data_IF_568978937601
#
_entry.id   IF_568978937601
#
_cell.length_a   1.000
_cell.length_b   1.000
_cell.length_c   1.000
_cell.angle_alpha   90.00
_cell.angle_beta   90.00
_cell.angle_gamma   90.00
#
_symmetry.space_group_name_H-M   'P 1'
#
loop_
_entity.id
_entity.type
_entity.pdbx_description
1 polymer ?
#
# COMPACT_ATOMS: atom_id res chain seq x y z
N UNK A 1 0.88 11.86 -6.97
CA UNK A 1 1.34 10.87 -6.83
C UNK A 1 -0.31 10.38 -6.49
N UNK A 2 -1.51 10.06 -5.49
CA UNK A 2 -2.53 9.82 -5.55
C UNK A 2 -3.31 9.83 -7.34
N UNK A 3 -2.48 10.89 -8.36
CA UNK A 3 -2.87 10.71 -9.85
C UNK A 3 -2.05 9.46 -10.57
N UNK A 4 -1.09 8.86 -10.02
CA UNK A 4 -0.59 7.50 -11.00
C UNK A 4 -1.44 6.87 -10.85
N UNK A 5 -1.75 6.50 -9.41
CA UNK A 5 -2.49 4.84 -9.20
C UNK A 5 -4.44 5.16 -10.25
N UNK A 6 -4.70 6.76 -9.99
CA UNK A 6 -5.57 6.96 -10.58
C UNK A 6 -5.84 6.96 -12.03
N UNK A 7 -4.87 7.04 -12.13
CA UNK A 7 -3.92 6.67 -14.18
C UNK A 7 -4.02 5.53 -14.34
N UNK A 8 -3.57 4.74 -13.44
CA UNK A 8 -3.38 3.41 -13.95
C UNK A 8 -4.44 2.41 -13.34
N UNK A 9 -5.22 2.61 -12.80
CA UNK A 9 -6.22 2.19 -12.33
C UNK A 9 -7.88 2.20 -12.49
N UNK A 10 -7.82 3.61 -12.58
CA UNK A 10 -9.37 4.57 -12.97
C UNK A 10 -9.88 4.54 -11.99
N UNK A 11 -11.25 5.23 -12.11
CA UNK A 11 -11.72 5.92 -10.79
C UNK A 11 -13.09 4.79 -10.25
N UNK A 12 -13.06 3.76 -10.57
CA UNK A 12 -14.24 3.07 -10.62
C UNK A 12 -14.08 2.07 -9.18
N UNK A 13 -12.67 1.61 -9.06
CA UNK A 13 -12.07 0.95 -8.04
C UNK A 13 -12.35 1.40 -6.45
N UNK A 14 -12.34 2.79 -6.08
CA UNK A 14 -12.68 3.51 -5.34
C UNK A 14 -14.03 3.39 -4.95
N UNK A 15 -14.82 3.47 -5.71
CA UNK A 15 -16.38 3.58 -5.36
C UNK A 15 -17.37 2.29 -5.14
N UNK A 16 -16.10 1.33 -5.45
CA UNK A 16 -16.82 0.00 -4.83
C UNK A 16 -16.41 -0.93 -3.28
N UNK A 17 -14.95 -0.45 -3.07
CA UNK A 17 -14.67 -0.36 -1.98
C UNK A 17 -15.40 0.35 -0.82
N UNK A 18 -15.54 1.78 -0.82
CA UNK A 18 -16.89 2.46 0.19
C UNK A 18 -18.51 1.65 0.29
N UNK A 19 -18.40 1.07 -0.85
CA UNK A 19 -20.07 0.40 -0.99
C UNK A 19 -19.94 -0.84 -0.29
N UNK A 20 -18.90 -1.69 -0.34
CA UNK A 20 -18.56 -2.94 -0.02
C UNK A 20 -18.10 -2.98 1.80
N UNK A 21 -17.75 -2.05 2.18
CA UNK A 21 -17.40 -1.42 3.61
C UNK A 21 -19.02 -1.09 4.48
N UNK A 22 -19.67 -0.68 4.06
CA UNK A 22 -21.01 0.40 3.99
C UNK A 22 -21.87 -1.03 4.34
N UNK A 23 -22.06 -1.71 3.13
CA UNK A 23 -22.58 -3.22 3.03
C UNK A 23 -22.45 -4.03 4.10
N UNK A 24 -21.10 -4.58 4.48
CA UNK A 24 -20.61 -5.15 5.70
C UNK A 24 -21.07 -4.54 6.97
N UNK A 25 -20.79 -3.16 6.94
CA UNK A 25 -21.24 -2.23 8.52
C UNK A 25 -22.34 -2.72 8.97
N UNK A 26 -23.65 -2.21 7.07
CA UNK A 26 -25.22 -2.65 7.62
C UNK A 26 -26.26 -4.09 7.90
N UNK A 27 -25.01 -4.93 7.67
CA UNK A 27 -25.15 -6.37 7.92
C UNK A 27 -24.59 -6.62 9.13
N UNK A 28 -23.54 -6.46 9.65
CA UNK A 28 -23.32 -6.61 10.68
C UNK A 28 -24.15 -6.01 12.17
N UNK A 29 -24.63 -4.99 11.88
CA UNK A 29 -25.42 -4.13 12.71
C UNK A 29 -27.07 -4.85 12.56
N UNK A 30 -27.71 -5.55 11.42
CA UNK A 30 -28.59 -6.19 11.29
C UNK A 30 -28.44 -7.20 12.38
N UNK A 31 -27.43 -8.18 12.00
CA UNK A 31 -27.19 -9.24 12.71
C UNK A 31 -27.19 -9.57 14.09
N UNK A 32 -26.06 -8.23 14.44
CA UNK A 32 -26.19 -8.12 15.87
C UNK A 32 -27.32 -7.97 16.66
N UNK A 33 -28.66 -6.70 16.22
CA UNK A 33 -29.65 -6.81 16.73
C UNK A 33 -30.73 -7.35 16.51
N UNK A 34 -31.11 -8.89 15.44
CA UNK A 34 -31.94 -9.76 15.10
C UNK A 34 -31.86 -10.54 16.32
N UNK A 35 -30.77 -10.59 16.99
CA UNK A 35 -31.09 -11.32 18.34
C UNK A 35 -32.03 -11.30 19.60
N UNK A 36 -32.86 -10.60 19.66
CA UNK A 36 -33.92 -10.22 20.73
C UNK A 36 -35.11 -9.87 20.19
N UNK A 37 -35.81 -10.63 20.43
CA UNK A 37 -37.28 -10.10 20.64
C UNK A 37 -37.90 -8.90 20.50
N UNK A 38 -37.46 -7.72 20.40
CA UNK A 38 -38.17 -6.34 20.33
C UNK A 38 -38.14 -5.69 19.25
N UNK A 39 -38.82 -5.61 18.50
CA UNK A 39 -38.83 -5.48 16.84
C UNK A 39 -39.48 -4.22 16.44
N UNK A 40 -40.39 -3.87 17.39
CA UNK A 40 -41.30 -2.47 17.65
C UNK A 40 -40.93 -1.00 17.74
N UNK A 41 -40.03 -1.19 18.47
CA UNK A 41 -39.82 -0.15 19.08
C UNK A 41 -38.20 0.61 18.54
N UNK A 42 -37.44 -0.18 18.74
CA UNK A 42 -36.26 -0.11 17.82
C UNK A 42 -36.16 0.64 16.45
N UNK A 43 -37.40 -0.17 15.59
CA UNK A 43 -37.14 0.38 14.17
C UNK A 43 -37.97 1.89 14.41
N UNK A 44 -38.45 2.18 15.21
CA UNK A 44 -38.84 3.83 15.74
C UNK A 44 -37.76 4.53 16.03
N UNK A 45 -36.99 4.13 17.00
CA UNK A 45 -35.80 4.76 16.94
C UNK A 45 -34.66 4.98 16.06
N UNK A 46 -34.51 3.93 15.30
CA UNK A 46 -33.52 3.59 13.89
C UNK A 46 -33.87 4.90 12.88
N UNK A 47 -35.25 4.81 12.84
CA UNK A 47 -35.71 6.02 11.64
C UNK A 47 -35.59 7.25 12.20
N UNK A 48 -36.35 7.51 13.30
CA UNK A 48 -35.61 8.67 14.05
C UNK A 48 -34.25 9.29 13.82
N UNK A 49 -33.36 8.39 14.34
CA UNK A 49 -31.89 8.94 14.17
C UNK A 49 -31.29 9.07 12.71
N UNK A 50 -31.64 8.09 11.86
CA UNK A 50 -31.29 8.27 9.99
C UNK A 50 -32.12 9.37 9.89
N UNK A 51 -33.78 10.31 10.07
CA UNK A 51 -33.94 11.76 9.66
C UNK A 51 -32.98 12.23 10.49
N UNK A 52 -33.12 12.33 11.44
CA UNK A 52 -32.00 13.24 11.92
C UNK A 52 -30.70 13.51 11.21
N UNK A 53 -30.03 12.50 11.13
CA UNK A 53 -28.78 12.32 10.15
C UNK A 53 -29.09 12.69 8.83
N UNK A 54 -29.70 12.62 7.95
CA UNK A 54 -30.66 12.96 6.78
C UNK A 54 -30.80 14.78 6.93
N UNK A 55 -31.28 15.06 7.56
CA UNK A 55 -31.46 16.65 8.08
C UNK A 55 -30.37 17.40 8.18
N UNK A 56 -29.66 16.66 9.18
CA UNK A 56 -28.43 17.46 9.65
C UNK A 56 -27.46 17.44 8.06
N UNK A 57 -27.30 16.72 7.04
CA UNK A 57 -26.85 16.63 5.84
C UNK A 57 -27.40 17.38 5.16
N UNK A 58 -28.58 17.92 4.40
CA UNK A 58 -29.17 19.12 4.39
C UNK A 58 -29.06 20.57 4.74
N UNK A 59 -28.75 20.33 6.41
CA UNK A 59 -28.32 22.03 6.98
C UNK A 59 -27.00 21.83 6.63
N UNK A 60 -26.19 20.84 6.91
CA UNK A 60 -24.63 21.44 6.17
C UNK A 60 -24.47 21.92 5.01
N UNK A 61 -25.63 20.98 3.91
CA UNK A 61 -25.24 21.85 2.54
C UNK A 61 -25.38 22.69 2.66
N UNK A 62 -26.94 23.14 2.84
CA UNK A 62 -27.55 25.09 3.00
C UNK A 62 -26.06 25.57 3.34
N UNK A 63 -25.76 25.44 4.30
CA UNK A 63 -24.79 26.33 5.03
C UNK A 63 -23.94 26.59 4.31
N UNK A 64 -23.33 25.59 3.70
CA UNK A 64 -22.05 25.54 2.55
C UNK A 64 -22.78 26.33 1.74
N UNK A 65 -23.50 26.78 1.08
CA UNK A 65 -23.91 27.39 -0.07
C UNK A 65 -24.19 28.77 0.61
N UNK A 66 -24.23 29.54 1.87
CA UNK A 66 -24.66 31.34 2.46
C UNK A 66 -23.22 31.65 2.72
N UNK A 67 -22.14 30.81 2.64
CA UNK A 67 -20.83 31.54 3.30
C UNK A 67 -20.03 31.96 2.07
N UNK A 68 -20.35 32.56 0.99
CA UNK A 68 -19.17 33.23 0.31
C UNK A 68 -18.90 33.85 0.93
N UNK A 69 -18.10 34.44 1.75
CA UNK A 69 -17.00 35.25 2.12
C UNK A 69 -16.11 34.75 1.01
N UNK A 70 -15.92 36.13 0.10
CA UNK A 70 -14.88 35.93 -0.53
C UNK A 70 -13.68 35.86 0.16
N UNK A 71 -12.69 34.79 0.00
CA UNK A 71 -11.64 34.60 0.51
C UNK A 71 -10.47 35.73 -0.03
N UNK A 72 -10.37 36.51 1.48
CA UNK A 72 -8.68 37.16 1.22
C UNK A 72 -7.92 36.72 0.01
N UNK A 73 -7.23 37.01 -0.76
CA UNK A 73 -6.39 36.40 -1.45
C UNK A 73 -4.81 36.40 -0.63
N UNK A 74 -4.76 35.58 0.18
CA UNK A 74 -3.61 34.93 0.70
C UNK A 74 -3.11 34.08 -0.33
N UNK A 75 -2.23 35.06 -0.66
CA UNK A 75 -0.82 34.23 -1.97
C UNK A 75 -0.84 32.88 -1.23
N UNK A 76 -1.11 31.72 -1.60
CA UNK A 76 -0.38 30.70 -0.60
C UNK A 76 0.74 30.54 -2.01
N UNK A 77 1.53 30.80 -0.87
CA UNK A 77 3.42 30.64 -1.74
C UNK A 77 3.26 28.94 -2.05
N UNK A 78 3.22 28.98 -3.05
CA UNK A 78 2.90 27.71 -4.09
C UNK A 78 4.26 26.93 -3.63
N UNK A 79 4.79 26.18 -2.02
CA UNK A 79 5.46 25.28 -1.87
C UNK A 79 5.74 24.73 -2.81
N UNK A 80 6.70 24.97 -3.82
CA UNK A 80 7.37 23.36 -4.53
C UNK A 80 7.51 22.13 -4.11
N UNK A 81 6.61 21.08 -4.55
CA UNK A 81 6.74 19.76 -4.08
C UNK A 81 8.21 19.42 -4.76
N UNK A 82 9.26 19.68 -4.37
CA UNK A 82 10.36 19.00 -4.75
C UNK A 82 10.33 17.98 -3.17
N UNK A 83 9.03 17.16 -3.10
CA UNK A 83 9.86 15.84 -2.56
C UNK A 83 9.59 14.97 -3.29
N UNK A 84 11.31 14.45 -3.44
CA UNK A 84 11.67 13.54 -3.94
C UNK A 84 11.13 13.64 -5.84
N UNK A 85 12.52 13.68 -6.49
CA UNK A 85 12.67 13.95 -8.00
C UNK A 85 11.68 13.11 -8.55
N UNK A 86 10.65 14.02 -9.40
CA UNK A 86 9.77 13.70 -9.93
C UNK A 86 10.28 12.65 -11.20
N UNK A 87 10.65 11.49 -11.32
CA UNK A 87 10.59 10.42 -12.60
C UNK A 87 9.47 10.78 -13.29
N UNK A 88 9.51 11.36 -14.59
CA UNK A 88 8.47 11.40 -15.06
C UNK A 88 6.76 10.78 -15.78
N UNK A 89 5.98 10.55 -15.69
CA UNK A 89 5.13 9.38 -15.96
C UNK A 89 5.82 9.02 -17.36
N UNK A 90 6.42 9.24 -18.67
CA UNK A 90 6.82 8.47 -19.76
C UNK A 90 8.39 8.48 -19.55
N UNK A 91 9.12 8.07 -18.31
CA UNK A 91 10.20 7.40 -17.52
C UNK A 91 9.45 6.42 -17.39
N UNK A 92 8.80 6.49 -16.47
CA UNK A 92 8.18 5.51 -15.30
C UNK A 92 7.87 4.32 -16.47
N UNK A 93 6.24 5.16 -17.54
CA UNK A 93 6.27 3.92 -18.94
C UNK A 93 7.31 3.32 -19.27
N UNK A 94 8.41 4.10 -19.86
CA UNK A 94 9.75 3.66 -20.44
C UNK A 94 10.25 2.23 -19.72
N UNK A 95 10.32 2.58 -18.44
CA UNK A 95 10.78 1.59 -17.78
C UNK A 95 9.89 0.00 -17.48
N UNK A 96 8.38 0.85 -17.32
CA UNK A 96 7.75 -0.49 -17.13
C UNK A 96 7.73 -1.46 -18.59
N UNK A 97 7.77 -0.69 -19.27
CA UNK A 97 8.36 -1.47 -20.92
C UNK A 97 9.63 -2.40 -21.55
N UNK A 98 10.07 -2.29 -20.12
CA UNK A 98 11.21 -3.65 -20.11
C UNK A 98 10.85 -4.59 -19.31
N UNK A 99 10.00 -4.28 -18.59
CA UNK A 99 9.51 -5.73 -18.11
C UNK A 99 8.31 -6.33 -18.67
N UNK A 100 8.33 -6.03 -20.14
CA UNK A 100 7.63 -7.12 -20.94
C UNK A 100 8.28 -8.30 -21.16
N UNK A 101 7.58 -9.25 -20.87
CA UNK A 101 7.87 -10.72 -21.11
C UNK A 101 9.28 -11.06 -22.34
N UNK A 102 9.15 -10.99 -23.30
CA UNK A 102 10.04 -10.49 -24.20
C UNK A 102 10.92 -10.01 -24.41
N UNK A 103 11.28 -8.61 -23.69
CA UNK A 103 11.97 -7.83 -23.63
C UNK A 103 12.95 -8.84 -21.99
N UNK A 104 12.28 -8.85 -21.08
CA UNK A 104 13.14 -9.06 -20.27
C UNK A 104 13.94 -9.79 -19.99
N UNK A 105 13.61 -10.69 -20.77
CA UNK A 105 14.27 -12.35 -20.60
C UNK A 105 15.88 -12.09 -21.71
N UNK A 106 15.80 -10.78 -22.64
CA UNK A 106 17.26 -10.49 -23.01
C UNK A 106 18.16 -9.81 -22.45
N UNK A 107 17.54 -9.00 -21.17
CA UNK A 107 18.64 -7.83 -20.61
C UNK A 107 19.86 -9.00 -19.87
N UNK A 108 20.28 -7.87 -19.96
CA UNK A 108 21.79 -8.70 -19.44
C UNK A 108 21.57 -8.60 -17.43
N UNK A 109 22.36 -9.07 -16.84
CA UNK A 109 22.59 -9.06 -15.26
C UNK A 109 22.60 -7.44 -14.82
N UNK A 110 23.04 -6.46 -15.70
CA UNK A 110 23.27 -4.91 -14.96
C UNK A 110 22.22 -4.51 -14.94
N UNK A 111 21.05 -4.42 -16.55
CA UNK A 111 20.03 -4.62 -17.16
C UNK A 111 19.18 -4.53 -16.22
N UNK A 112 19.34 -5.57 -15.85
CA UNK A 112 17.90 -6.46 -14.79
C UNK A 112 18.16 -5.77 -13.14
N UNK A 113 19.49 -5.78 -12.87
CA UNK A 113 19.49 -5.19 -11.66
C UNK A 113 19.25 -3.64 -11.52
N UNK A 114 19.46 -2.36 -12.50
CA UNK A 114 18.75 -1.10 -12.54
C UNK A 114 17.54 -1.23 -12.70
N UNK A 115 17.11 -2.25 -13.73
CA UNK A 115 15.51 -2.43 -13.87
C UNK A 115 14.48 -2.89 -12.34
N UNK A 116 15.19 -3.76 -11.99
CA UNK A 116 15.30 -3.77 -10.11
C UNK A 116 14.72 -2.97 -9.89
N UNK A 117 16.27 -2.11 -9.45
CA UNK A 117 15.89 -0.42 -8.19
C UNK A 117 15.06 0.37 -9.11
N UNK A 118 14.67 0.03 -10.28
CA UNK A 118 14.19 1.11 -10.80
C UNK A 118 12.43 0.95 -10.62
N UNK A 119 12.29 -0.51 -10.09
CA UNK A 119 10.59 -0.54 -9.84
C UNK A 119 10.48 -0.40 -8.46
N UNK A 120 11.37 -0.69 -7.57
CA UNK A 120 12.02 -0.40 -6.18
C UNK A 120 11.60 1.17 -5.85
N UNK A 121 12.76 1.68 -6.49
CA UNK A 121 12.36 3.65 -6.68
C UNK A 121 10.46 3.60 -7.14
N UNK A 122 10.09 3.68 -7.77
CA UNK A 122 8.73 4.00 -8.14
C UNK A 122 7.98 3.28 -6.99
N UNK A 123 7.93 1.97 -6.00
CA UNK A 123 7.13 1.59 -5.61
C UNK A 123 7.47 2.41 -4.24
N UNK A 124 8.88 2.52 -3.45
CA UNK A 124 9.26 3.21 -2.17
C UNK A 124 8.82 4.79 -2.92
N UNK A 125 8.90 5.45 -3.57
CA UNK A 125 7.81 6.46 -4.25
C UNK A 125 6.43 6.86 -3.96
N UNK A 126 5.96 5.73 -4.12
CA UNK A 126 4.22 5.58 -4.07
C UNK A 126 3.81 5.70 -2.53
N UNK A 127 4.83 5.05 -1.75
CA UNK A 127 4.47 4.91 -0.23
C UNK A 127 5.09 6.00 0.12
N UNK A 128 6.17 6.98 0.09
CA UNK A 128 6.40 7.65 0.47
C UNK A 128 7.98 7.57 1.63
N UNK A 129 8.29 6.35 0.88
CA UNK A 129 9.68 6.00 2.07
C UNK A 129 10.88 6.28 1.15
N UNK A 130 11.83 6.27 1.84
CA UNK A 130 13.35 5.95 1.13
C UNK A 130 13.53 4.51 0.18
N UNK A 131 14.31 4.47 -0.93
CA UNK A 131 13.82 3.01 -1.72
C UNK A 131 15.04 2.55 -0.92
N UNK A 132 14.37 1.28 -0.53
CA UNK A 132 15.67 0.40 -0.48
C UNK A 132 16.43 0.42 -1.67
N UNK A 133 18.11 -0.32 -1.17
CA UNK A 133 18.90 -0.68 -2.74
C UNK A 133 18.96 -2.05 -2.61
N UNK A 134 18.72 -2.28 -4.08
CA UNK A 134 18.68 -3.91 -4.13
C UNK A 134 19.99 -4.50 -4.74
N UNK A 135 20.43 -6.03 -4.14
CA UNK A 135 21.81 -6.54 -3.77
C UNK A 135 21.66 -8.11 -4.14
N UNK A 136 22.45 -8.57 -4.92
CA UNK A 136 22.15 -9.90 -5.42
C UNK A 136 22.90 -10.76 -4.52
N UNK A 137 22.69 -11.63 -3.15
CA UNK A 137 23.93 -12.15 -2.92
C UNK A 137 24.68 -13.30 -3.39
N UNK A 138 25.77 -13.17 -3.75
CA UNK A 138 26.22 -14.21 -4.03
C UNK A 138 26.67 -15.47 -3.32
N UNK A 139 26.72 -15.44 -2.02
CA UNK A 139 27.44 -16.03 -1.05
C UNK A 139 26.27 -17.52 -0.56
N UNK A 140 25.14 -17.46 -0.89
CA UNK A 140 24.14 -18.65 -0.28
C UNK A 140 22.95 -19.39 -1.48
N UNK A 141 24.14 -19.78 -2.45
CA UNK A 141 23.17 -20.98 -3.19
C UNK A 141 21.92 -21.67 -2.38
N UNK A 142 22.08 -22.35 -1.38
CA UNK A 142 21.23 -22.88 -0.55
C UNK A 142 20.04 -22.57 0.24
N UNK A 143 20.18 -21.13 0.38
CA UNK A 143 19.07 -20.17 1.23
C UNK A 143 17.73 -20.79 0.75
N UNK A 144 16.91 -21.13 1.31
CA UNK A 144 15.33 -21.60 0.83
C UNK A 144 14.42 -20.00 0.88
N UNK A 145 15.09 -18.80 1.05
CA UNK A 145 14.54 -17.40 0.83
C UNK A 145 14.74 -16.83 -0.56
N UNK A 146 13.70 -16.20 -1.43
CA UNK A 146 14.20 -15.84 -2.49
C UNK A 146 14.60 -14.51 -2.15
N UNK A 147 14.14 -14.17 -1.62
CA UNK A 147 14.61 -12.15 -0.97
C UNK A 147 14.52 -12.30 0.68
N UNK A 148 15.01 -10.72 0.74
CA UNK A 148 14.33 -10.69 2.08
C UNK A 148 14.77 -8.99 2.54
N UNK A 149 14.09 -8.55 2.89
CA UNK A 149 14.83 -6.30 3.22
C UNK A 149 15.42 -6.72 4.87
N UNK A 150 16.54 -5.92 4.52
CA UNK A 150 17.21 -5.61 5.84
C UNK A 150 16.81 -4.56 6.08
N UNK A 151 16.09 -4.03 7.00
CA UNK A 151 16.50 -2.48 8.06
C UNK A 151 17.39 -1.61 8.27
N UNK A 152 18.18 -2.61 8.86
CA UNK A 152 19.88 -2.15 9.42
C UNK A 152 20.51 -1.72 8.06
N UNK A 153 20.51 -2.64 7.46
CA UNK A 153 21.68 -1.96 5.71
C UNK A 153 20.49 -1.09 4.45
N UNK A 154 19.16 -1.05 5.26
CA UNK A 154 18.61 -0.24 4.29
C UNK A 154 18.22 -0.83 2.44
N UNK A 155 18.12 -2.03 3.19
CA UNK A 155 18.76 -2.85 1.36
C UNK A 155 17.86 -4.45 1.13
N UNK A 156 16.90 -4.32 0.07
CA UNK A 156 16.95 -5.63 -0.35
C UNK A 156 17.59 -6.54 -1.33
N UNK A 157 18.00 -7.57 -0.44
CA UNK A 157 18.60 -8.31 -0.40
C UNK A 157 17.76 -9.55 -1.73
N UNK A 158 18.15 -10.41 -2.77
CA UNK A 158 17.69 -11.52 -3.56
C UNK A 158 18.39 -12.48 -3.65
N UNK A 159 18.73 -14.18 -3.65
CA UNK A 159 19.64 -14.37 -4.10
C UNK A 159 20.38 -14.68 -5.67
N UNK A 160 21.25 -15.19 -5.64
CA UNK A 160 21.95 -15.55 -6.82
C UNK A 160 20.85 -16.47 -8.21
N UNK A 161 19.66 -16.63 -7.72
CA UNK A 161 18.61 -17.50 -8.27
C UNK A 161 18.05 -16.58 -9.36
N UNK A 162 18.14 -15.28 -8.51
CA UNK A 162 16.88 -14.07 -8.96
C UNK A 162 17.31 -14.06 -10.55
N UNK A 163 18.57 -13.96 -11.25
CA UNK A 163 19.03 -14.17 -12.43
C UNK A 163 18.30 -14.77 -13.20
N UNK A 164 17.28 -15.83 -13.26
CA UNK A 164 16.48 -16.88 -13.84
C UNK A 164 15.46 -16.72 -13.34
N UNK A 165 14.66 -15.89 -12.33
CA UNK A 165 13.70 -15.45 -12.67
C UNK A 165 12.88 -15.59 -13.56
N UNK A 166 11.15 -15.69 -13.36
CA UNK A 166 10.63 -14.57 -14.94
C UNK A 166 10.15 -13.46 -13.98
N UNK A 167 9.76 -12.34 -14.91
CA UNK A 167 9.59 -11.44 -14.44
C UNK A 167 8.21 -11.20 -13.66
N UNK A 168 7.47 -12.19 -13.25
CA UNK A 168 6.31 -12.55 -12.38
C UNK A 168 7.06 -12.70 -10.99
N UNK A 169 7.81 -13.53 -11.11
CA UNK A 169 8.48 -14.07 -9.91
C UNK A 169 9.45 -13.04 -9.50
N UNK A 170 9.78 -12.04 -9.96
CA UNK A 170 10.90 -10.99 -9.68
C UNK A 170 10.01 -9.80 -9.06
N UNK A 171 8.97 -9.68 -9.96
CA UNK A 171 7.81 -8.32 -9.58
C UNK A 171 7.56 -9.05 -7.77
N UNK A 172 7.09 -9.99 -8.28
CA UNK A 172 6.25 -10.38 -6.77
C UNK A 172 7.04 -10.28 -5.41
N UNK A 173 8.91 -10.64 -5.60
CA UNK A 173 9.93 -10.48 -4.23
C UNK A 173 9.71 -8.53 -4.08
N UNK A 174 9.82 -8.91 -5.34
CA UNK A 174 10.52 -6.85 -5.28
C UNK A 174 9.02 -6.21 -4.49
N UNK A 175 7.70 -6.13 -5.00
CA UNK A 175 6.86 -6.10 -3.94
C UNK A 175 7.08 -6.10 -2.76
N UNK A 176 6.58 -7.49 -2.53
CA UNK A 176 6.85 -7.86 -0.94
C UNK A 176 7.83 -7.67 -0.22
N UNK A 177 9.00 -7.31 -0.89
CA UNK A 177 10.52 -6.63 0.22
C UNK A 177 9.87 -5.14 0.26
N UNK A 178 9.67 -4.21 -0.68
CA UNK A 178 9.16 -3.05 -0.18
C UNK A 178 7.98 -3.07 0.11
N UNK A 179 7.26 -4.05 0.42
CA UNK A 179 6.31 -3.59 1.17
C UNK A 179 6.33 -3.76 2.82
N UNK A 180 7.37 -5.19 3.12
CA UNK A 180 8.16 -5.09 4.46
C UNK A 180 9.24 -3.68 4.84
N UNK A 181 9.59 -3.14 3.70
CA UNK A 181 10.66 -1.46 4.19
C UNK A 181 9.22 -0.58 3.94
N UNK A 182 8.27 -0.69 3.52
CA UNK A 182 6.79 0.40 4.35
C UNK A 182 6.34 -0.09 5.58
N UNK A 183 5.76 -1.08 5.88
CA UNK A 183 5.41 -1.48 7.37
C UNK A 183 6.20 -1.20 8.45
N UNK A 184 8.09 -1.42 8.01
CA UNK A 184 8.63 -0.80 9.31
C UNK A 184 8.53 0.19 9.18
N UNK A 185 8.63 1.44 8.38
CA UNK A 185 9.00 3.14 8.29
C UNK A 185 7.34 3.13 8.92
N UNK A 186 5.86 3.14 8.68
CA UNK A 186 5.25 3.13 9.46
C UNK A 186 5.24 2.89 10.95
N UNK A 187 5.83 1.53 11.51
CA UNK A 187 5.97 1.30 12.58
C UNK A 187 7.18 2.42 13.50
N UNK A 188 8.25 2.97 12.55
CA UNK A 188 9.05 3.62 13.19
C UNK A 188 8.55 5.70 12.78
N UNK A 189 7.57 5.30 12.24
CA UNK A 189 6.80 6.84 12.01
C UNK A 189 6.22 7.62 13.60
N UNK A 190 6.39 6.58 14.26
CA UNK A 190 5.34 6.76 16.30
C UNK A 190 6.60 6.94 17.17
N UNK A 191 7.10 7.57 17.43
CA UNK A 191 7.87 7.83 19.28
C UNK A 191 7.27 6.63 20.16
N UNK A 192 7.44 5.65 20.41
CA UNK A 192 6.67 4.58 21.12
C UNK A 192 7.35 5.37 22.53
N UNK A 193 8.23 5.67 22.63
CA UNK A 193 8.91 6.26 24.05
C UNK A 193 8.05 7.37 24.58
N UNK A 194 7.57 8.39 23.79
CA UNK A 194 7.04 9.37 24.77
C UNK A 194 5.93 9.12 25.71
N UNK A 195 5.98 9.70 26.50
CA UNK A 195 5.28 9.85 27.93
C UNK A 195 3.72 9.93 27.83
N UNK A 196 3.05 10.44 26.96
CA UNK A 196 1.74 10.34 26.65
C UNK A 196 1.28 9.54 26.04
N UNK A 197 1.24 7.67 26.76
CA UNK A 197 0.70 6.71 26.21
C UNK A 197 -0.92 6.73 26.06
N UNK A 198 -1.60 7.67 26.24
CA UNK A 198 -3.18 7.67 25.73
C UNK A 198 -3.15 7.78 24.70
N UNK A 199 -1.95 8.74 23.56
CA UNK A 199 -2.38 9.04 22.22
C UNK A 199 -1.96 7.86 21.46
N UNK A 200 -1.29 6.42 21.84
CA UNK A 200 -1.05 5.95 21.21
C UNK A 200 -2.27 5.13 20.71
N UNK A 201 -3.59 4.92 21.67
CA UNK A 201 -4.89 4.38 21.74
C UNK A 201 -5.41 4.72 20.48
N UNK A 202 -5.16 5.99 20.12
CA UNK A 202 -6.01 6.16 19.11
C UNK A 202 -6.01 5.55 17.39
N UNK A 203 -7.33 5.04 16.76
CA UNK A 203 -7.77 4.43 15.95
C UNK A 203 -6.57 4.59 14.74
N UNK A 204 -5.65 6.27 14.46
CA UNK A 204 -4.63 6.63 13.43
C UNK A 204 -3.17 5.81 13.75
N UNK A 205 -3.00 5.05 14.71
CA UNK A 205 -2.00 4.61 15.18
C UNK A 205 -2.18 3.18 15.00
N UNK A 206 -3.31 2.15 14.88
CA UNK A 206 -3.12 1.04 15.11
C UNK A 206 -2.50 0.04 14.14
N UNK A 207 -2.69 0.59 12.89
CA UNK A 207 -1.33 0.24 11.98
C UNK A 207 -0.36 -0.06 12.36
N UNK A 208 0.31 1.14 12.46
CA UNK A 208 1.82 1.27 13.38
C UNK A 208 2.26 0.38 14.65
N UNK A 209 0.90 0.15 15.14
CA UNK A 209 1.16 -0.67 16.49
C UNK A 209 1.18 -2.28 16.43
N UNK A 210 0.54 -2.39 15.34
CA UNK A 210 0.58 -3.96 14.90
C UNK A 210 1.84 -4.11 13.73
N UNK A 211 2.26 -3.70 13.01
CA UNK A 211 3.39 -3.42 12.46
C UNK A 211 5.19 -3.57 13.48
N UNK A 212 4.83 -2.56 14.40
CA UNK A 212 5.94 -2.92 16.02
C UNK A 212 6.02 -3.94 16.14
N UNK A 213 4.60 -4.15 17.05
CA UNK A 213 4.53 -5.43 17.60
C UNK A 213 5.26 -6.73 16.72
N UNK A 214 4.75 -6.78 15.51
CA UNK A 214 4.60 -7.72 14.79
C UNK A 214 6.33 -8.11 14.15
N UNK A 215 7.03 -6.92 13.90
CA UNK A 215 8.65 -7.22 14.25
C UNK A 215 9.17 -7.49 15.17
N UNK A 216 8.65 -6.56 16.80
CA UNK A 216 9.78 -7.19 17.79
C UNK A 216 9.30 -8.36 18.30
N UNK A 217 8.55 -9.52 17.64
CA UNK A 217 8.03 -10.58 17.41
C UNK A 217 8.21 -11.51 16.28
N UNK A 218 9.13 -11.23 15.83
CA UNK A 218 9.23 -11.85 14.22
C UNK A 218 9.64 -12.70 14.56
N UNK A 219 9.13 -14.06 14.15
CA UNK A 219 9.76 -15.34 14.45
C UNK A 219 9.91 -16.02 12.70
N UNK A 220 11.31 -16.72 12.30
CA UNK A 220 11.91 -17.14 11.21
C UNK A 220 11.19 -18.43 10.99
N UNK A 221 10.81 -18.49 9.40
CA UNK A 221 10.54 -19.69 8.91
C UNK A 221 11.08 -20.80 9.34
N UNK A 222 12.66 -20.98 9.77
CA UNK A 222 12.99 -22.06 9.95
C UNK A 222 12.82 -22.24 11.51
N UNK A 223 12.13 -21.21 12.25
CA UNK A 223 11.61 -21.80 13.96
C UNK A 223 10.58 -22.12 13.83
N UNK A 224 9.50 -21.46 12.83
CA UNK A 224 8.15 -21.70 13.09
C UNK A 224 7.50 -21.22 12.07
N UNK A 225 6.81 -22.00 10.92
CA UNK A 225 6.81 -21.24 9.85
C UNK A 225 4.92 -21.06 10.07
N UNK A 226 4.27 -21.74 11.23
CA UNK A 226 2.78 -21.08 11.34
C UNK A 226 2.67 -19.66 11.29
N UNK A 227 3.98 -19.53 12.65
CA UNK A 227 3.73 -18.41 13.26
C UNK A 227 4.59 -16.77 12.03
N UNK A 228 5.66 -17.37 11.42
CA UNK A 228 5.98 -16.75 10.07
C UNK A 228 4.68 -16.23 9.09
N UNK A 229 4.44 -17.23 8.93
CA UNK A 229 3.01 -17.51 7.84
C UNK A 229 1.91 -15.91 8.49
N UNK A 230 2.22 -16.25 9.37
CA UNK A 230 0.93 -15.53 10.15
C UNK A 230 1.18 -14.42 10.68
N UNK A 231 2.30 -13.76 10.92
CA UNK A 231 2.56 -12.50 11.20
C UNK A 231 2.64 -11.55 10.65
N UNK A 232 1.90 -10.58 11.30
CA UNK A 232 1.08 -9.15 10.71
C UNK A 232 2.24 -8.74 9.03
N UNK A 233 3.40 -8.63 9.64
CA UNK A 233 4.09 -8.04 8.65
C UNK A 233 3.82 -8.65 6.80
N UNK A 234 4.27 -10.08 7.39
CA UNK A 234 4.33 -11.34 6.13
C UNK A 234 2.75 -11.32 5.69
N UNK A 235 2.01 -11.29 6.01
CA UNK A 235 0.17 -10.94 5.91
C UNK A 235 0.30 -9.74 5.24
N UNK A 236 0.90 -8.34 5.89
CA UNK A 236 0.63 -7.45 4.72
C UNK A 236 1.14 -7.15 3.20
N UNK A 237 2.45 -7.63 3.37
CA UNK A 237 3.34 -7.86 2.04
C UNK A 237 2.51 -8.95 1.34
N UNK A 238 1.82 -10.15 1.57
CA UNK A 238 1.37 -10.74 0.61
C UNK A 238 0.01 -10.30 0.32
N UNK A 239 -0.81 -9.77 1.10
CA UNK A 239 -1.97 -8.90 0.46
C UNK A 239 -1.77 -8.04 -0.73
N UNK A 240 -0.40 -7.50 -0.30
CA UNK A 240 0.25 -6.42 -1.41
C UNK A 240 0.01 -6.89 -2.28
N UNK A 241 1.41 -8.19 -2.75
CA UNK A 241 1.85 -8.43 -3.64
C UNK A 241 0.85 -9.46 -4.68
N UNK A 242 -0.16 -10.23 -3.91
CA UNK A 242 -1.46 -11.07 -4.33
C UNK A 242 -2.38 -9.91 -5.13
N UNK A 243 -2.77 -8.48 -4.75
CA UNK A 243 -3.34 -7.39 -5.43
C UNK A 243 -2.81 -6.89 -5.93
N UNK A 244 -1.80 -6.42 -6.35
CA UNK A 244 -0.67 -5.63 -7.17
C UNK A 244 0.29 -6.44 -8.33
N UNK A 245 0.27 -7.76 -8.57
CA UNK A 245 1.11 -8.19 -9.43
C UNK A 245 0.80 -8.24 -10.73
N UNK A 246 -0.48 -8.58 -10.53
CA UNK A 246 -1.21 -8.95 -12.35
C UNK A 246 -1.71 -7.63 -12.72
N UNK A 247 -2.14 -6.70 -11.46
CA UNK A 247 -2.13 -5.27 -12.11
C UNK A 247 -1.08 -4.50 -12.91
N UNK A 248 0.77 -5.14 -12.10
CA UNK A 248 1.56 -4.31 -12.94
C UNK A 248 1.71 -5.09 -14.05
N UNK A 249 1.62 -6.40 -14.06
CA UNK A 249 1.62 -7.69 -15.17
C UNK A 249 0.51 -6.91 -16.51
N UNK A 250 -0.35 -6.76 -15.98
CA UNK A 250 -1.66 -6.33 -16.86
C UNK A 250 -1.14 -5.26 -17.80
N UNK A 251 -0.68 -3.88 -16.74
CA UNK A 251 -0.29 -3.23 -17.31
C UNK A 251 0.97 -3.08 -18.10
N UNK A 252 1.53 -3.23 -17.68
CA UNK A 252 3.05 -3.49 -18.58
C UNK A 252 2.32 -4.66 -20.04
N UNK A 253 2.15 -5.57 -20.18
CA UNK A 253 1.59 -6.36 -21.37
C UNK A 253 0.87 -5.51 -21.89
N UNK A 254 0.28 -3.96 -21.43
CA UNK A 254 -0.79 -3.24 -22.79
C UNK A 254 0.00 -2.15 -23.12
N UNK A 255 1.61 -1.76 -22.38
CA UNK A 255 2.18 -0.61 -23.05
C UNK A 255 2.31 -1.03 -24.48
N UNK A 256 1.92 -0.25 -25.80
CA UNK A 256 1.98 0.00 -26.86
C UNK A 256 3.61 -0.58 -26.98
N UNK A 257 4.32 -1.61 -27.70
CA UNK A 257 5.33 -1.94 -28.18
C UNK A 257 6.10 -0.31 -28.86
N UNK A 258 7.11 -0.34 -28.51
CA UNK A 258 7.69 0.68 -29.70
C UNK A 258 8.33 -0.17 -30.62
N UNK A 259 7.15 0.31 -31.82
CA UNK A 259 7.40 0.22 -33.29
C UNK A 259 9.03 1.11 -33.56
N UNK A 260 10.47 0.47 -33.67
CA UNK A 260 10.88 1.00 -34.53
C UNK A 260 11.15 0.76 -35.77
#
# INVERSE_FOLDING_TARGET
>A
MRKIRRLLFGEAVFTEEYASYLTLLTQVVIRKYHGRKIGHLWTKIIYKSFSVLIALSFLGTLGYGMSRATPAETKVQEVSTEIYGDRGWDENRRMLSMWQGDVYITLDNQEKKELWQDLVDLESRYWGIEPPTVEVEQYEAESERDGYYSKADQMISVTSKAWYYSRERMIEILLHEVNHAYTQAVADSVNWEDQYEDDHTLRMYADAYIFKNASEHYTAPEEDKEEYYNNALEVAAREYTEEWVWKYLEYIDEIPRSTE
#
